data_IF_737360338912
#
_entry.id   IF_737360338912
#
_cell.length_a   1.000
_cell.length_b   1.000
_cell.length_c   1.000
_cell.angle_alpha   90.00
_cell.angle_beta   90.00
_cell.angle_gamma   90.00
#
_symmetry.space_group_name_H-M   'P 1'
#
loop_
_entity.id
_entity.type
_entity.pdbx_description
1 polymer ?
#
# COMPACT_ATOMS: atom_id res chain seq x y z
N UNK A 1 -32.89 3.66 7.28
CA UNK A 1 -31.55 4.37 8.72
C UNK A 1 -31.85 4.98 9.04
N UNK A 2 -32.86 5.46 10.40
CA UNK A 2 -32.67 6.87 11.30
C UNK A 2 -30.88 7.19 11.96
N UNK A 3 -30.28 7.51 11.02
CA UNK A 3 -28.62 8.10 11.47
C UNK A 3 -29.06 8.90 12.88
N UNK A 4 -28.93 8.05 13.94
CA UNK A 4 -28.54 8.41 15.57
C UNK A 4 -27.51 9.27 15.59
N UNK A 5 -26.50 10.12 15.24
CA UNK A 5 -25.31 10.49 15.65
C UNK A 5 -25.33 11.08 16.84
N UNK A 6 -24.20 11.23 17.23
CA UNK A 6 -23.88 11.83 18.82
C UNK A 6 -23.18 13.41 18.48
N UNK A 7 -24.41 14.34 19.10
CA UNK A 7 -24.54 15.59 18.94
C UNK A 7 -22.90 16.22 19.29
N UNK A 8 -21.93 16.02 18.72
CA UNK A 8 -20.59 16.56 19.53
C UNK A 8 -20.10 16.30 17.64
N UNK A 9 -19.65 15.02 17.35
CA UNK A 9 -18.96 14.68 16.18
C UNK A 9 -19.46 14.25 14.79
N UNK A 10 -20.60 13.23 15.27
CA UNK A 10 -21.16 13.02 14.11
C UNK A 10 -20.49 11.92 13.32
N UNK A 11 -19.44 11.21 14.43
CA UNK A 11 -18.53 9.97 13.42
C UNK A 11 -18.85 8.81 13.05
N UNK A 12 -19.95 8.27 14.22
CA UNK A 12 -20.30 6.92 14.69
C UNK A 12 -21.89 6.74 14.14
N UNK A 13 -22.40 5.21 13.89
CA UNK A 13 -23.61 5.40 13.39
C UNK A 13 -23.81 4.63 14.97
N UNK A 14 -24.72 4.52 15.42
CA UNK A 14 -25.33 3.93 16.22
C UNK A 14 -26.74 2.78 15.95
N UNK A 15 -27.02 1.87 16.25
CA UNK A 15 -28.46 0.78 16.22
C UNK A 15 -29.50 1.84 17.05
N UNK A 16 -29.21 2.13 18.19
CA UNK A 16 -30.23 2.80 18.89
C UNK A 16 -29.14 3.69 19.86
N UNK A 17 -30.00 4.78 20.16
CA UNK A 17 -29.45 5.48 21.58
C UNK A 17 -29.42 4.56 22.50
N UNK A 18 -29.49 3.06 23.13
CA UNK A 18 -29.12 2.89 24.24
C UNK A 18 -27.98 2.04 23.89
N UNK A 19 -27.36 1.76 22.86
CA UNK A 19 -26.12 1.19 21.93
C UNK A 19 -25.18 2.83 22.45
N UNK A 20 -25.47 3.82 21.83
CA UNK A 20 -24.79 4.98 22.06
C UNK A 20 -24.11 5.52 23.21
N UNK A 21 -25.05 5.26 24.18
CA UNK A 21 -25.22 5.44 25.70
C UNK A 21 -24.54 4.60 26.14
N UNK A 22 -24.17 3.19 25.88
CA UNK A 22 -23.38 2.31 26.36
C UNK A 22 -21.96 2.42 26.14
N UNK A 23 -21.91 2.92 24.62
CA UNK A 23 -20.73 2.74 24.35
C UNK A 23 -19.99 4.45 24.61
N UNK A 24 -20.79 5.21 25.37
CA UNK A 24 -20.01 6.84 25.73
C UNK A 24 -19.81 6.59 27.21
N UNK A 25 -20.93 5.71 28.12
CA UNK A 25 -20.66 6.20 29.32
C UNK A 25 -20.47 4.74 30.35
N UNK A 26 -20.67 3.35 29.68
CA UNK A 26 -20.74 2.33 29.92
C UNK A 26 -19.75 1.42 28.75
N UNK A 27 -19.07 1.89 28.24
CA UNK A 27 -18.18 0.85 27.18
C UNK A 27 -17.51 -0.43 27.45
N UNK A 28 -17.74 -1.30 27.07
CA UNK A 28 -17.64 -2.70 27.54
C UNK A 28 -15.68 -2.49 27.47
N UNK A 29 -15.49 -1.76 26.11
CA UNK A 29 -13.86 -1.61 25.82
C UNK A 29 -13.81 -0.16 26.31
N UNK A 30 -13.05 0.24 27.48
CA UNK A 30 -13.02 1.47 27.64
C UNK A 30 -12.47 2.51 26.89
N UNK A 31 -10.87 1.70 26.48
CA UNK A 31 -9.96 2.27 25.42
C UNK A 31 -10.56 2.70 24.11
N UNK A 32 -11.68 1.99 23.96
CA UNK A 32 -11.78 2.48 22.32
C UNK A 32 -13.25 3.46 22.31
N UNK A 33 -13.64 3.80 23.90
CA UNK A 33 -15.13 4.51 24.00
C UNK A 33 -15.20 5.62 23.43
N UNK A 34 -15.92 5.76 22.89
CA UNK A 34 -16.52 7.32 22.33
C UNK A 34 -16.64 8.59 23.27
N UNK A 35 -16.51 8.48 24.51
CA UNK A 35 -15.94 9.36 25.51
C UNK A 35 -14.79 9.65 25.02
N UNK A 36 -13.95 8.86 25.00
CA UNK A 36 -12.31 8.80 24.53
C UNK A 36 -11.96 9.41 23.68
N UNK A 37 -12.48 9.27 22.51
CA UNK A 37 -12.17 9.10 21.10
C UNK A 37 -12.57 9.84 20.48
N UNK A 38 -13.81 10.74 21.28
CA UNK A 38 -15.22 11.88 20.29
C UNK A 38 -14.14 13.22 20.17
N UNK A 39 -12.93 13.44 20.65
CA UNK A 39 -12.31 14.82 19.86
C UNK A 39 -11.43 14.24 18.84
N UNK A 40 -10.86 13.21 18.57
CA UNK A 40 -9.90 12.75 17.47
C UNK A 40 -11.15 12.60 15.95
N UNK A 41 -12.16 11.84 16.84
CA UNK A 41 -13.08 11.40 15.69
C UNK A 41 -13.67 12.95 15.12
N UNK A 42 -13.48 13.96 15.89
CA UNK A 42 -14.12 14.70 15.06
C UNK A 42 -13.30 15.66 14.29
N UNK A 43 -11.63 15.36 14.79
CA UNK A 43 -10.96 15.62 13.40
C UNK A 43 -10.71 14.90 12.36
N UNK A 44 -11.26 13.49 12.55
CA UNK A 44 -11.55 12.59 11.25
C UNK A 44 -12.51 12.77 10.29
N UNK A 45 -13.46 13.98 10.96
CA UNK A 45 -14.45 14.22 10.07
C UNK A 45 -14.11 15.24 9.03
N UNK A 46 -13.15 15.81 9.46
CA UNK A 46 -12.78 17.20 8.63
C UNK A 46 -11.54 16.53 7.58
N UNK A 47 -10.77 15.55 7.72
CA UNK A 47 -10.02 14.76 6.60
C UNK A 47 -10.96 14.92 4.93
N UNK A 48 -12.25 14.03 5.53
CA UNK A 48 -12.20 13.76 4.12
C UNK A 48 -12.09 14.88 2.55
N UNK A 49 -12.39 16.25 3.37
CA UNK A 49 -11.97 17.51 2.07
C UNK A 49 -10.75 16.99 1.27
N UNK A 50 -9.74 16.50 2.14
CA UNK A 50 -8.25 16.38 1.48
C UNK A 50 -7.86 14.76 0.94
N UNK A 51 -8.71 13.86 1.74
CA UNK A 51 -8.93 12.19 1.68
C UNK A 51 -9.55 11.96 0.44
N UNK A 52 -10.66 12.95 -0.28
CA UNK A 52 -11.11 12.79 -1.27
C UNK A 52 -11.11 13.64 -2.62
N UNK A 53 -9.80 13.66 -2.27
CA UNK A 53 -9.09 14.97 -3.11
C UNK A 53 -8.38 14.14 -4.22
N UNK A 54 -9.13 13.85 -5.55
CA UNK A 54 -8.31 13.12 -6.77
C UNK A 54 -8.07 13.58 -7.72
N UNK A 55 -7.68 14.06 -8.84
CA UNK A 55 -7.46 14.53 -10.02
C UNK A 55 -8.64 13.52 -11.43
N UNK A 56 -9.31 12.51 -10.69
CA UNK A 56 -10.19 11.61 -11.61
C UNK A 56 -11.40 12.25 -12.23
N UNK A 57 -11.69 12.45 -13.16
CA UNK A 57 -13.47 12.10 -13.18
C UNK A 57 -13.95 11.21 -12.54
N UNK A 58 -13.94 10.35 -11.92
CA UNK A 58 -14.44 9.11 -11.63
C UNK A 58 -14.75 9.08 -10.42
N UNK A 59 -13.71 10.02 -9.69
CA UNK A 59 -13.01 10.15 -7.91
C UNK A 59 -14.80 10.68 -7.36
N UNK A 60 -15.48 11.80 -7.68
CA UNK A 60 -17.30 11.27 -7.23
C UNK A 60 -17.65 10.31 -6.95
N UNK A 61 -17.26 10.01 -7.98
CA UNK A 61 -18.62 8.32 -7.89
C UNK A 61 -17.29 7.45 -6.80
N UNK A 62 -16.08 7.41 -6.79
CA UNK A 62 -15.47 6.02 -6.68
C UNK A 62 -15.02 6.30 -4.78
N UNK A 63 -15.07 7.50 -4.73
CA UNK A 63 -15.30 7.60 -2.82
C UNK A 63 -16.53 8.41 -2.49
N UNK A 64 -17.32 8.07 -3.20
CA UNK A 64 -18.66 8.31 -2.59
C UNK A 64 -18.70 7.21 -1.51
N UNK A 65 -19.63 7.18 -0.01
CA UNK A 65 -19.80 6.55 0.64
C UNK A 65 -20.90 5.07 0.48
N UNK A 66 -21.54 5.42 -0.79
CA UNK A 66 -22.47 4.52 -1.47
C UNK A 66 -22.27 3.78 -3.09
N UNK A 67 -20.63 3.72 -2.72
CA UNK A 67 -19.80 3.31 -3.74
C UNK A 67 -19.79 1.70 -2.98
N UNK A 68 -20.61 0.96 -3.82
CA UNK A 68 -20.75 -0.63 -3.56
C UNK A 68 -19.65 -1.36 -4.38
N UNK A 69 -19.42 -2.69 -4.05
CA UNK A 69 -18.85 -4.09 -4.41
C UNK A 69 -19.24 -3.50 -6.06
N UNK A 70 -20.97 -3.83 -5.88
CA UNK A 70 -21.74 -3.47 -7.33
C UNK A 70 -21.51 -2.31 -8.06
N UNK A 71 -20.69 -1.47 -8.14
CA UNK A 71 -20.80 -0.05 -8.67
C UNK A 71 -19.46 -0.44 -9.07
N UNK A 72 -18.73 -0.92 -8.57
CA UNK A 72 -17.15 -1.50 -8.66
C UNK A 72 -17.26 -1.97 -10.26
N UNK A 73 -17.80 -3.50 -10.40
CA UNK A 73 -18.52 -3.93 -11.36
C UNK A 73 -18.73 -3.30 -12.34
N UNK A 74 -19.66 -2.38 -11.90
CA UNK A 74 -20.30 -1.90 -13.03
C UNK A 74 -19.39 -1.09 -13.79
N UNK A 75 -18.36 -0.79 -12.97
CA UNK A 75 -17.24 0.67 -13.41
C UNK A 75 -16.56 -0.05 -14.11
N UNK A 76 -15.69 -0.82 -13.71
CA UNK A 76 -15.20 -2.03 -14.73
C UNK A 76 -15.38 -2.19 -15.84
N UNK A 77 -16.80 -2.93 -15.82
CA UNK A 77 -17.42 -2.96 -17.29
C UNK A 77 -17.33 -1.98 -18.27
N UNK A 78 -17.88 -1.14 -17.68
CA UNK A 78 -17.88 0.16 -18.62
C UNK A 78 -16.42 0.26 -19.35
N UNK A 79 -15.55 0.11 -18.93
CA UNK A 79 -13.96 0.56 -18.77
C UNK A 79 -13.27 -1.00 -19.92
N UNK A 80 -14.24 -2.07 -19.84
CA UNK A 80 -14.18 -2.75 -20.56
C UNK A 80 -13.18 -3.87 -19.44
N UNK A 81 -13.38 -3.55 -18.68
CA UNK A 81 -12.20 -4.52 -17.19
C UNK A 81 -12.51 -5.51 -16.59
N UNK A 82 -14.18 -5.62 -16.32
CA UNK A 82 -14.88 -6.62 -15.41
C UNK A 82 -14.06 -7.76 -15.47
N UNK A 83 -13.56 -8.41 -14.08
CA UNK A 83 -12.99 -9.41 -14.27
C UNK A 83 -12.31 -10.06 -15.36
N UNK A 84 -11.44 -9.10 -15.91
CA UNK A 84 -10.82 -9.62 -16.62
C UNK A 84 -9.18 -8.71 -16.61
N UNK A 85 -7.56 -9.13 -16.94
CA UNK A 85 -6.66 -8.69 -16.74
C UNK A 85 -6.16 -8.95 -15.15
N UNK A 86 -5.53 -8.20 -14.81
CA UNK A 86 -4.93 -7.53 -13.36
C UNK A 86 -6.23 -7.01 -12.76
N UNK A 87 -6.92 -6.58 -13.24
CA UNK A 87 -8.08 -5.78 -12.20
C UNK A 87 -9.20 -6.95 -11.40
N UNK A 88 -9.44 -7.99 -12.33
CA UNK A 88 -10.12 -8.94 -11.40
C UNK A 88 -9.33 -9.26 -9.76
N UNK A 89 -8.61 -8.99 -9.46
CA UNK A 89 -7.83 -8.77 -8.38
C UNK A 89 -8.47 -8.11 -7.59
N UNK A 90 -8.75 -6.64 -8.16
CA UNK A 90 -9.83 -5.92 -7.28
C UNK A 90 -10.83 -6.45 -6.41
N UNK A 91 -11.66 -7.50 -6.84
CA UNK A 91 -12.69 -7.99 -6.56
C UNK A 91 -12.15 -9.10 -5.29
N UNK A 92 -11.00 -9.65 -6.11
CA UNK A 92 -11.06 -11.46 -5.38
C UNK A 92 -9.70 -11.81 -5.43
N UNK A 93 -8.89 -12.26 -4.80
CA UNK A 93 -7.83 -13.27 -4.88
C UNK A 93 -8.34 -14.92 -4.77
N UNK A 94 -7.49 -15.18 -5.75
CA UNK A 94 -8.19 -16.89 -6.15
C UNK A 94 -7.14 -17.85 -5.37
N UNK A 95 -7.98 -19.05 -5.70
CA UNK A 95 -7.52 -20.28 -5.12
C UNK A 95 -6.73 -20.36 -3.56
N UNK A 96 -5.67 -20.66 -3.60
CA UNK A 96 -5.35 -20.94 -2.12
C UNK A 96 -4.41 -19.76 -1.25
N UNK A 97 -4.67 -18.62 -1.94
CA UNK A 97 -4.37 -17.05 -1.26
C UNK A 97 -3.41 -16.47 -2.64
N UNK A 98 -3.09 -15.27 -1.98
CA UNK A 98 -2.68 -14.27 -2.61
C UNK A 98 -1.17 -14.95 -3.89
N UNK A 99 -0.90 -14.84 -4.94
CA UNK A 99 -0.31 -15.21 -5.61
C UNK A 99 -0.38 -16.35 -6.36
N UNK A 100 -1.23 -17.04 -6.16
CA UNK A 100 -1.84 -18.31 -6.26
C UNK A 100 -1.45 -18.27 -8.42
N UNK A 101 -2.03 -17.28 -8.90
CA UNK A 101 -2.40 -17.37 -10.34
C UNK A 101 -1.38 -16.55 -10.92
N UNK A 102 -0.08 -16.26 -10.33
CA UNK A 102 1.03 -15.34 -10.70
C UNK A 102 1.80 -16.15 -12.10
N UNK A 103 1.32 -17.43 -12.46
CA UNK A 103 1.99 -17.92 -13.69
C UNK A 103 1.01 -17.90 -14.63
N UNK A 104 -0.27 -16.93 -14.72
CA UNK A 104 -0.56 -16.47 -16.00
C UNK A 104 0.00 -15.33 -16.17
N UNK A 105 0.66 -14.74 -15.49
CA UNK A 105 1.51 -13.40 -15.86
C UNK A 105 2.80 -13.35 -16.12
N UNK A 106 2.97 -14.57 -17.13
CA UNK A 106 4.35 -14.76 -18.15
C UNK A 106 4.72 -14.18 -19.04
N UNK A 107 5.57 -13.77 -19.62
CA UNK A 107 6.47 -12.82 -20.41
C UNK A 107 5.73 -11.17 -19.70
N UNK A 108 5.26 -10.82 -18.64
CA UNK A 108 5.35 -9.40 -18.07
C UNK A 108 6.54 -10.02 -16.68
N UNK A 109 6.43 -10.86 -16.39
CA UNK A 109 7.66 -11.67 -15.62
C UNK A 109 7.92 -12.96 -15.74
N UNK A 110 9.14 -13.04 -15.08
CA UNK A 110 9.56 -14.81 -15.44
C UNK A 110 10.06 -15.18 -13.91
N UNK A 111 9.97 -16.72 -13.49
CA UNK A 111 10.27 -17.29 -12.33
C UNK A 111 11.77 -17.44 -12.87
N UNK A 112 12.68 -17.79 -11.92
CA UNK A 112 14.21 -18.13 -12.04
C UNK A 112 13.92 -19.42 -12.29
N UNK A 113 14.07 -20.14 -13.65
CA UNK A 113 14.35 -21.23 -14.06
C UNK A 113 16.11 -21.38 -14.56
N UNK A 114 16.72 -22.81 -13.84
CA UNK A 114 18.60 -22.59 -14.08
C UNK A 114 17.86 -22.26 -16.26
N UNK A 115 18.12 -21.54 -17.29
CA UNK A 115 18.66 -21.75 -18.50
C UNK A 115 17.88 -20.87 -19.61
N UNK A 116 16.97 -20.36 -18.85
CA UNK A 116 15.67 -19.50 -20.06
C UNK A 116 15.90 -18.53 -19.37
N UNK A 117 16.56 -17.58 -20.34
CA UNK A 117 16.97 -16.34 -20.13
C UNK A 117 16.92 -15.13 -21.71
N UNK A 118 15.84 -16.17 -22.62
CA UNK A 118 16.02 -15.25 -24.00
C UNK A 118 14.23 -15.53 -24.20
N UNK A 119 13.58 -13.77 -24.38
CA UNK A 119 12.24 -14.08 -25.04
C UNK A 119 12.88 -12.66 -25.85
N UNK A 120 11.70 -12.95 -27.31
CA UNK A 120 11.70 -12.15 -28.19
C UNK A 120 10.79 -11.00 -27.51
N UNK A 121 11.10 -9.26 -28.27
CA UNK A 121 10.17 -8.20 -27.94
C UNK A 121 8.47 -8.51 -27.84
N UNK A 122 7.73 -9.37 -28.63
CA UNK A 122 6.69 -9.38 -29.41
C UNK A 122 6.05 -10.18 -27.75
N UNK A 123 6.21 -11.04 -27.36
CA UNK A 123 5.90 -11.49 -26.24
C UNK A 123 5.91 -11.39 -24.74
N UNK A 124 6.80 -10.20 -24.69
CA UNK A 124 6.24 -9.01 -24.22
C UNK A 124 5.21 -7.90 -23.68
N UNK A 125 5.03 -7.33 -25.36
CA UNK A 125 3.99 -6.45 -25.88
C UNK A 125 2.59 -7.29 -25.73
N UNK A 126 2.15 -8.57 -26.04
CA UNK A 126 1.11 -8.90 -25.78
C UNK A 126 0.77 -9.57 -24.34
N UNK A 127 1.96 -9.30 -23.32
CA UNK A 127 2.10 -9.44 -21.88
C UNK A 127 1.04 -8.37 -21.53
N UNK A 128 1.63 -7.41 -21.77
CA UNK A 128 0.74 -5.96 -21.30
C UNK A 128 -0.59 -5.56 -21.67
N UNK A 129 -0.47 -5.99 -23.10
CA UNK A 129 -2.06 -6.20 -23.22
C UNK A 129 -3.18 -6.96 -22.74
N UNK A 130 -2.72 -8.50 -22.27
CA UNK A 130 -3.53 -8.92 -21.40
C UNK A 130 -3.45 -8.68 -20.01
N UNK A 131 -2.62 -8.16 -19.65
CA UNK A 131 -2.92 -7.62 -18.08
C UNK A 131 -3.11 -6.18 -17.71
N UNK A 132 -3.22 -5.10 -18.46
CA UNK A 132 -3.53 -4.17 -18.44
C UNK A 132 -5.16 -3.87 -19.45
N UNK A 133 -5.30 -4.76 -20.23
CA UNK A 133 -6.66 -4.74 -20.84
C UNK A 133 -6.69 -3.70 -21.87
N UNK A 134 -6.58 -2.36 -21.06
CA UNK A 134 -6.62 -1.25 -22.19
C UNK A 134 -5.52 -1.07 -22.86
N UNK A 135 -5.54 -0.71 -23.90
CA UNK A 135 -4.43 -0.18 -24.95
C UNK A 135 -3.76 0.88 -24.58
N UNK A 136 -4.32 1.65 -24.23
CA UNK A 136 -3.52 2.54 -23.99
C UNK A 136 -2.69 2.84 -22.68
N UNK A 137 -3.25 2.18 -21.76
CA UNK A 137 -2.43 1.30 -20.33
C UNK A 137 -1.29 0.37 -21.07
N UNK A 138 -1.49 -0.47 -21.54
CA UNK A 138 -0.50 -1.10 -22.14
C UNK A 138 0.44 -0.69 -22.34
N UNK A 139 0.02 0.37 -23.59
CA UNK A 139 1.05 0.63 -24.54
C UNK A 139 2.00 1.80 -23.34
N UNK A 140 1.58 2.45 -22.46
CA UNK A 140 2.22 3.48 -21.51
C UNK A 140 2.96 2.39 -20.69
N UNK A 141 2.75 1.28 -20.62
CA UNK A 141 3.53 0.51 -19.23
C UNK A 141 4.72 -0.61 -20.04
N UNK A 142 4.37 -0.42 -21.47
CA UNK A 142 5.62 -1.04 -22.43
C UNK A 142 6.54 -0.44 -22.61
N UNK A 143 6.53 0.64 -23.33
CA UNK A 143 7.17 1.66 -23.62
C UNK A 143 7.92 2.62 -23.46
N UNK A 144 8.24 2.57 -22.11
CA UNK A 144 8.75 3.63 -21.24
C UNK A 144 10.37 2.89 -20.84
N UNK A 145 10.82 4.34 -21.50
CA UNK A 145 12.32 3.88 -20.57
C UNK A 145 13.12 5.08 -20.08
N UNK A 146 13.65 5.00 -18.48
CA UNK A 146 13.74 6.03 -17.78
C UNK A 146 14.99 6.81 -18.58
N UNK A 147 15.39 8.07 -18.97
CA UNK A 147 17.03 8.77 -19.09
C UNK A 147 18.34 8.18 -18.26
N UNK A 148 18.96 7.76 -18.86
CA UNK A 148 19.99 7.37 -18.17
C UNK A 148 20.86 8.06 -17.58
N UNK A 149 20.56 9.89 -17.81
CA UNK A 149 21.23 10.96 -16.51
C UNK A 149 21.08 10.88 -15.15
N UNK A 150 22.41 10.52 -14.26
CA UNK A 150 22.42 10.80 -12.91
C UNK A 150 22.06 11.63 -12.13
N UNK A 151 20.99 12.10 -11.72
CA UNK A 151 20.29 13.61 -11.17
C UNK A 151 21.31 13.33 -9.65
N UNK A 152 22.09 12.19 -9.28
CA UNK A 152 22.47 12.17 -7.41
C UNK A 152 21.35 11.91 -6.64
N UNK A 153 20.51 11.45 -7.32
CA UNK A 153 19.57 10.82 -6.20
C UNK A 153 19.08 9.39 -6.30
N UNK A 154 18.29 9.24 -5.60
CA UNK A 154 17.52 7.47 -5.45
C UNK A 154 16.81 7.37 -6.33
N UNK A 155 15.84 8.24 -7.23
CA UNK A 155 15.41 8.33 -8.01
C UNK A 155 15.44 9.75 -9.25
N UNK A 156 14.96 9.27 -10.24
CA UNK A 156 15.24 10.49 -11.73
C UNK A 156 13.71 10.70 -11.87
N UNK A 157 12.71 11.03 -10.92
CA UNK A 157 11.57 11.43 -10.94
C UNK A 157 11.39 11.80 -9.40
N UNK A 158 10.62 12.90 -9.97
CA UNK A 158 10.10 13.69 -8.54
C UNK A 158 8.44 13.79 -8.54
N UNK A 159 7.83 12.58 -8.50
CA UNK A 159 6.06 12.84 -8.59
C UNK A 159 5.86 13.26 -7.01
N UNK A 160 4.63 14.02 -7.02
CA UNK A 160 4.20 14.20 -5.38
C UNK A 160 2.90 13.96 -5.87
N UNK A 161 2.31 14.03 -6.76
CA UNK A 161 0.58 13.79 -6.70
C UNK A 161 0.00 12.99 -8.05
N UNK A 162 -0.85 12.21 -7.78
CA UNK A 162 -1.71 11.17 -8.93
C UNK A 162 -1.87 11.85 -10.26
N UNK A 163 -1.38 13.38 -10.78
CA UNK A 163 -1.60 14.04 -11.61
C UNK A 163 0.15 14.59 -12.26
N UNK A 164 1.25 14.46 -11.45
CA UNK A 164 2.43 14.15 -11.71
C UNK A 164 2.94 12.77 -12.55
N UNK A 165 2.13 11.85 -11.59
CA UNK A 165 1.94 10.25 -12.59
C UNK A 165 1.65 10.13 -13.74
N UNK A 166 0.09 10.61 -13.96
CA UNK A 166 -0.63 10.62 -14.86
C UNK A 166 -0.31 11.28 -16.38
N UNK A 167 0.33 12.66 -16.04
CA UNK A 167 1.34 13.13 -16.92
C UNK A 167 2.39 12.46 -17.21
N UNK A 168 3.44 11.53 -16.15
CA UNK A 168 4.47 11.25 -16.57
C UNK A 168 4.10 9.88 -17.40
N UNK A 169 3.30 9.26 -17.34
CA UNK A 169 2.88 8.11 -17.74
C UNK A 169 2.18 8.25 -19.05
N UNK A 170 1.58 9.52 -19.55
CA UNK A 170 0.95 10.02 -20.80
C UNK A 170 -0.77 9.38 -20.67
N UNK A 171 -1.21 8.97 -19.18
CA UNK A 171 -2.32 8.29 -19.92
C UNK A 171 -3.37 9.54 -19.38
N UNK A 172 -4.74 9.51 -20.01
CA UNK A 172 -5.65 10.25 -19.57
C UNK A 172 -6.65 10.01 -18.32
N UNK A 173 -7.22 10.67 -17.78
CA UNK A 173 -7.45 11.21 -16.15
C UNK A 173 -8.86 10.14 -16.12
N UNK A 174 -9.44 9.50 -17.15
CA UNK A 174 -11.09 8.45 -16.72
C UNK A 174 -10.61 7.51 -16.78
N UNK A 175 -9.03 6.90 -17.14
CA UNK A 175 -8.51 5.80 -17.09
C UNK A 175 -8.34 5.04 -15.49
N UNK A 176 -9.10 4.16 -15.25
CA UNK A 176 -8.91 3.67 -13.53
C UNK A 176 -7.80 3.01 -12.83
N UNK A 177 -6.08 3.55 -13.81
CA UNK A 177 -4.87 2.89 -13.76
C UNK A 177 -4.41 2.92 -11.95
N UNK A 178 -5.03 4.10 -11.21
CA UNK A 178 -4.57 4.34 -10.11
C UNK A 178 -5.42 3.43 -8.99
N UNK A 179 -6.37 2.68 -9.30
CA UNK A 179 -7.08 1.49 -8.72
C UNK A 179 -5.87 0.27 -8.38
N UNK A 180 -5.11 0.37 -9.58
CA UNK A 180 -3.67 -0.85 -9.63
C UNK A 180 -2.47 -0.35 -9.05
N UNK A 181 -2.61 1.02 -9.62
CA UNK A 181 -0.86 1.91 -9.53
C UNK A 181 -0.73 2.40 -8.47
N UNK A 182 -1.50 2.23 -7.43
CA UNK A 182 -1.46 3.10 -5.61
C UNK A 182 -0.78 2.32 -4.89
N UNK A 183 -0.19 0.90 -5.22
CA UNK A 183 0.53 -0.02 -4.90
C UNK A 183 1.89 -0.24 -4.70
N UNK A 184 2.94 0.36 -6.11
CA UNK A 184 4.19 0.60 -6.54
C UNK A 184 4.17 2.37 -6.26
N UNK A 185 3.07 2.85 -6.55
CA UNK A 185 3.57 4.51 -5.94
C UNK A 185 3.49 4.98 -4.34
N UNK A 186 2.52 4.31 -3.34
CA UNK A 186 2.84 4.20 -2.25
C UNK A 186 4.65 3.63 -2.14
N UNK A 187 4.39 2.56 -2.55
CA UNK A 187 6.23 2.10 -2.09
C UNK A 187 7.17 3.24 -2.53
N UNK A 188 7.27 4.02 -3.85
CA UNK A 188 8.37 5.02 -4.08
C UNK A 188 7.83 5.87 -3.39
N UNK A 189 6.90 6.30 -3.16
CA UNK A 189 6.63 7.47 -2.12
C UNK A 189 7.47 7.42 -0.75
N UNK A 190 7.27 6.18 -0.16
CA UNK A 190 7.89 6.05 1.09
C UNK A 190 9.43 5.82 1.18
N UNK A 191 9.44 5.65 0.27
CA UNK A 191 11.25 5.43 -0.50
C UNK A 191 11.73 6.85 -1.00
N UNK A 192 11.04 7.95 -1.41
CA UNK A 192 11.22 9.35 -1.30
C UNK A 192 11.36 9.52 0.34
N UNK A 193 10.51 9.86 0.86
CA UNK A 193 10.27 9.94 2.42
C UNK A 193 11.55 9.25 2.87
N UNK A 194 11.95 8.36 2.87
CA UNK A 194 13.36 7.66 3.43
C UNK A 194 14.81 8.21 2.84
N UNK A 195 14.39 8.63 1.54
CA UNK A 195 15.58 8.69 1.58
C UNK A 195 15.72 10.23 1.31
N UNK A 196 14.59 11.00 2.06
CA UNK A 196 14.88 12.51 2.31
C UNK A 196 15.42 12.53 3.42
N UNK A 197 15.06 11.62 4.68
CA UNK A 197 15.25 11.63 5.70
C UNK A 197 16.89 10.78 6.12
N UNK A 198 17.28 10.02 5.72
CA UNK A 198 18.53 9.01 5.99
C UNK A 198 19.34 9.43 4.64
N UNK A 199 20.16 10.42 4.51
CA UNK A 199 20.89 10.28 3.03
C UNK A 199 22.12 9.47 3.44
N UNK A 200 22.95 9.08 4.64
CA UNK A 200 24.04 7.93 5.07
C UNK A 200 23.59 6.74 4.30
N UNK A 201 22.49 6.11 4.69
CA UNK A 201 22.00 5.01 3.95
C UNK A 201 21.19 5.25 2.40
N UNK A 202 21.00 6.11 1.91
CA UNK A 202 21.00 6.47 0.53
C UNK A 202 22.20 6.35 -0.10
N UNK A 203 23.32 7.25 0.52
CA UNK A 203 24.64 6.53 -0.20
C UNK A 203 25.59 4.98 0.29
N UNK A 204 24.66 4.72 1.11
CA UNK A 204 25.23 3.08 1.08
C UNK A 204 24.45 1.92 0.37
N UNK A 205 23.49 2.69 0.09
CA UNK A 205 22.42 2.44 -1.57
C UNK A 205 23.03 2.36 -3.08
N UNK A 206 23.64 3.70 -2.79
CA UNK A 206 24.24 3.74 -4.21
C UNK A 206 25.54 3.09 -4.45
N UNK A 207 26.38 3.02 -3.44
CA UNK A 207 28.18 3.02 -3.32
C UNK A 207 27.99 0.79 -3.45
N UNK A 208 26.84 0.18 -3.33
CA UNK A 208 26.19 -0.86 -3.43
C UNK A 208 25.64 -0.89 -4.53
N UNK A 209 25.16 -0.09 -5.42
CA UNK A 209 24.46 -0.38 -6.72
C UNK A 209 23.45 -1.02 -6.21
N UNK A 210 22.53 -1.18 -5.04
CA UNK A 210 21.64 -2.11 -4.65
C UNK A 210 20.79 -1.83 -3.97
N UNK A 211 19.33 -2.17 -3.61
CA UNK A 211 18.07 -1.69 -3.09
C UNK A 211 17.71 -3.38 -2.38
N UNK A 212 17.40 -3.20 -0.85
CA UNK A 212 16.57 -4.27 -0.47
C UNK A 212 15.91 -4.35 0.07
N UNK A 213 14.48 -4.33 0.07
CA UNK A 213 13.05 -3.79 0.67
C UNK A 213 12.70 -5.25 1.20
N UNK A 214 12.33 -5.21 2.42
CA UNK A 214 11.13 -6.11 2.82
C UNK A 214 9.72 -5.42 3.12
N UNK A 215 8.70 -6.25 2.23
CA UNK A 215 7.10 -5.75 2.42
C UNK A 215 6.49 -6.50 3.26
N UNK A 216 5.96 -6.27 4.35
CA UNK A 216 5.48 -7.01 5.43
C UNK A 216 4.41 -7.10 5.54
N UNK A 217 3.71 -8.64 5.91
CA UNK A 217 2.55 -8.63 5.41
C UNK A 217 1.28 -8.88 4.34
N UNK A 218 2.36 -9.01 3.42
CA UNK A 218 1.43 -9.58 1.86
C UNK A 218 0.23 -9.73 1.93
N UNK A 219 -0.72 -9.71 1.89
CA UNK A 219 -1.70 -9.92 1.06
C UNK A 219 -2.10 -10.00 -1.05
N UNK A 220 -3.43 -8.73 -1.24
CA UNK A 220 -3.17 -8.68 -2.60
C UNK A 220 -2.72 -7.76 -3.40
N UNK A 221 -1.42 -7.38 -2.69
CA UNK A 221 -0.57 -6.92 -3.53
C UNK A 221 0.21 -7.65 -4.51
N UNK A 222 0.73 -9.10 -3.80
CA UNK A 222 0.67 -10.12 -4.59
C UNK A 222 0.26 -10.66 -5.95
N UNK A 223 -0.99 -10.43 -5.83
CA UNK A 223 -2.05 -10.62 -7.09
C UNK A 223 -1.67 -9.96 -8.42
N UNK A 224 -1.59 -8.27 -7.45
CA UNK A 224 -1.20 -7.17 -8.70
C UNK A 224 0.73 -7.16 -8.45
N UNK A 225 1.12 -8.31 -8.70
CA UNK A 225 2.97 -8.23 -8.39
C UNK A 225 3.35 -7.62 -10.05
N UNK A 226 2.63 -7.70 -11.08
CA UNK A 226 3.54 -7.21 -12.16
C UNK A 226 3.50 -5.74 -12.11
N UNK A 227 2.48 -5.59 -11.46
CA UNK A 227 2.51 -3.52 -11.54
C UNK A 227 3.29 -3.21 -10.83
N UNK A 228 4.31 -3.78 -10.00
CA UNK A 228 5.53 -3.22 -9.38
C UNK A 228 6.71 -3.22 -10.41
N UNK A 229 6.31 -3.81 -11.34
CA UNK A 229 7.29 -3.46 -12.42
C UNK A 229 7.85 -2.21 -12.92
N UNK A 230 7.00 -0.96 -12.50
CA UNK A 230 6.76 0.38 -12.43
C UNK A 230 7.98 1.26 -11.51
N UNK A 231 8.27 0.28 -10.20
CA UNK A 231 9.57 0.76 -10.07
C UNK A 231 10.66 1.07 -10.32
N UNK A 232 10.97 0.32 -11.61
CA UNK A 232 11.90 0.24 -12.43
C UNK A 232 12.29 1.76 -13.31
N UNK A 233 10.91 2.41 -13.84
CA UNK A 233 11.04 3.27 -13.80
C UNK A 233 11.45 4.50 -13.40
N UNK A 234 10.89 4.49 -12.17
CA UNK A 234 11.38 5.77 -10.92
C UNK A 234 11.97 5.56 -10.24
N UNK A 235 12.67 4.42 -9.78
CA UNK A 235 14.25 4.11 -8.92
C UNK A 235 15.17 4.50 -10.46
N UNK A 236 16.40 5.11 -9.67
CA UNK A 236 17.42 5.62 -10.51
C UNK A 236 18.73 4.55 -11.30
N UNK A 237 18.66 4.58 -12.45
CA UNK A 237 19.12 3.58 -13.06
C UNK A 237 20.64 3.15 -12.33
N UNK A 238 21.58 3.86 -12.28
CA UNK A 238 22.36 4.10 -10.78
C UNK A 238 22.21 2.62 -9.99
N UNK A 239 21.12 2.36 -9.54
CA UNK A 239 20.76 1.23 -8.61
C UNK A 239 20.48 -0.18 -9.76
N UNK A 240 21.83 -0.82 -9.89
CA UNK A 240 21.57 -2.23 -10.68
C UNK A 240 21.03 -3.21 -10.31
N UNK A 241 20.72 -3.36 -8.79
CA UNK A 241 19.58 -4.47 -8.45
C UNK A 241 18.57 -3.99 -7.39
N UNK A 242 17.14 -4.63 -7.35
CA UNK A 242 16.43 -3.65 -6.82
C UNK A 242 15.67 -5.08 -6.10
N UNK A 243 15.60 -5.74 -4.94
CA UNK A 243 15.30 -6.56 -4.40
C UNK A 243 14.27 -6.69 -3.83
N UNK A 244 13.47 -6.78 -3.65
CA UNK A 244 11.42 -6.74 -2.83
C UNK A 244 11.87 -8.76 -2.35
N UNK A 245 11.38 -8.69 -0.71
CA UNK A 245 10.95 -9.79 -0.52
C UNK A 245 9.50 -9.46 0.15
N UNK A 246 8.50 -10.31 -0.34
CA UNK A 246 7.77 -10.17 -0.34
C UNK A 246 6.89 -11.11 0.99
N UNK A 247 6.44 -10.66 2.08
CA UNK A 247 6.44 -11.81 3.34
C UNK A 247 4.87 -11.94 3.87
N UNK A 248 4.53 -13.05 3.64
CA UNK A 248 2.76 -12.36 4.11
C UNK A 248 2.09 -14.28 4.59
N UNK A 249 1.74 -14.62 5.69
CA UNK A 249 1.18 -15.55 6.48
C UNK A 249 -0.12 -16.72 5.32
N UNK A 250 -0.67 -15.61 4.75
CA UNK A 250 -1.71 -16.24 3.46
C UNK A 250 -1.63 -16.45 2.58
N UNK A 251 -0.19 -16.00 1.90
CA UNK A 251 0.60 -16.45 0.97
C UNK A 251 0.14 -17.98 0.18
N UNK A 252 -0.45 -17.69 -1.04
CA UNK A 252 -0.47 -19.69 -1.46
C UNK A 252 1.14 -20.17 -1.32
N UNK A 253 0.89 -21.36 -0.94
CA UNK A 253 1.49 -22.26 -1.19
C UNK A 253 2.06 -22.71 -2.21
N UNK A 254 1.92 -22.19 -3.63
CA UNK A 254 2.04 -22.29 -5.06
C UNK A 254 3.05 -21.29 -5.16
N UNK A 255 2.81 -19.87 -4.65
CA UNK A 255 3.67 -18.79 -4.82
C UNK A 255 5.03 -18.83 -4.16
N UNK A 256 5.04 -19.42 -2.83
CA UNK A 256 6.21 -19.41 -1.45
C UNK A 256 7.67 -19.98 -2.43
N UNK A 257 8.36 -19.57 -0.96
CA UNK A 257 9.96 -19.86 -2.50
C UNK A 257 9.70 -20.35 -3.46
N UNK A 258 9.23 -18.81 -4.48
CA UNK A 258 9.82 -18.67 -5.57
C UNK A 258 10.52 -17.29 -5.57
N UNK A 259 11.43 -16.58 -6.47
CA UNK A 259 11.81 -15.87 -7.27
C UNK A 259 10.76 -15.44 -8.50
N UNK A 260 10.58 -13.96 -8.62
CA UNK A 260 10.20 -13.60 -9.69
C UNK A 260 10.74 -12.53 -10.42
N UNK A 261 11.42 -12.66 -11.89
CA UNK A 261 12.35 -12.01 -12.05
C UNK A 261 11.06 -10.52 -12.68
N UNK A 262 10.51 -9.19 -12.43
CA UNK A 262 10.16 -8.34 -13.18
C UNK A 262 10.61 -7.83 -14.38
N UNK A 263 12.46 -7.30 -13.94
CA UNK A 263 12.99 -6.68 -15.08
C UNK A 263 14.51 -7.35 -14.37
N UNK A 264 15.40 -7.12 -15.94
CA UNK A 264 16.75 -7.53 -15.59
C UNK A 264 17.29 -6.56 -14.16
N UNK A 265 16.36 -5.73 -13.80
CA UNK A 265 17.23 -5.34 -12.27
C UNK A 265 16.24 -5.35 -11.51
N UNK A 266 15.32 -5.91 -11.30
CA UNK A 266 13.97 -6.12 -10.16
C UNK A 266 13.56 -7.64 -10.16
N UNK A 267 14.14 -8.42 -8.76
CA UNK A 267 13.53 -8.88 -8.60
C UNK A 267 12.95 -9.14 -7.00
N UNK A 268 11.72 -10.40 -7.14
CA UNK A 268 10.49 -10.30 -6.18
C UNK A 268 10.88 -11.58 -5.25
N UNK A 269 11.62 -12.37 -4.38
CA UNK A 269 11.30 -13.29 -3.48
C UNK A 269 10.09 -13.66 -3.10
N UNK A 270 8.97 -14.23 -2.80
CA UNK A 270 8.17 -14.79 -1.75
C UNK A 270 7.93 -15.34 -1.08
N UNK A 271 7.29 -15.15 -0.03
CA UNK A 271 7.73 -16.29 1.34
C UNK A 271 6.35 -16.59 2.15
N UNK A 272 6.25 -17.27 2.60
CA UNK A 272 4.84 -17.87 3.06
C UNK A 272 4.98 -17.86 4.38
N UNK A 273 4.52 -16.91 5.64
CA UNK A 273 4.80 -16.58 6.99
C UNK A 273 4.73 -15.30 7.40
N UNK A 274 5.68 -15.43 8.59
CA UNK A 274 5.30 -14.23 9.44
C UNK A 274 6.99 -13.72 9.56
N UNK A 275 7.02 -12.51 9.44
CA UNK A 275 8.47 -11.41 9.05
C UNK A 275 9.30 -12.19 9.97
N UNK A 276 9.83 -12.44 11.68
CA UNK A 276 10.33 -13.00 12.14
C UNK A 276 10.74 -14.17 11.84
N UNK A 277 9.96 -15.14 11.39
CA UNK A 277 10.35 -16.09 11.02
C UNK A 277 11.36 -16.08 9.72
N UNK A 278 10.68 -15.54 8.70
CA UNK A 278 11.27 -15.18 7.98
C UNK A 278 12.66 -14.87 8.21
N UNK A 279 13.06 -13.53 9.17
CA UNK A 279 14.31 -12.93 9.02
C UNK A 279 15.55 -14.44 10.24
N UNK A 280 14.54 -15.04 10.44
CA UNK A 280 15.10 -16.04 11.45
C UNK A 280 15.98 -17.11 10.75
N UNK A 281 15.37 -17.63 9.19
CA UNK A 281 15.69 -18.45 8.33
C UNK A 281 16.67 -17.79 7.42
N UNK A 282 16.44 -16.54 7.15
CA UNK A 282 17.26 -15.85 5.66
C UNK A 282 18.45 -15.36 6.51
N UNK A 283 18.43 -14.65 7.34
CA UNK A 283 19.50 -13.53 7.74
C UNK A 283 19.68 -12.34 7.07
N UNK A 284 18.72 -11.74 6.45
CA UNK A 284 18.93 -11.04 5.40
C UNK A 284 18.99 -9.53 6.54
N UNK A 285 19.97 -8.16 5.52
CA UNK A 285 20.08 -7.05 6.57
C UNK A 285 19.07 -6.06 5.54
N UNK A 286 18.03 -6.14 5.48
CA UNK A 286 17.06 -5.21 4.49
C UNK A 286 17.92 -3.76 4.85
N UNK A 287 18.05 -2.98 3.89
CA UNK A 287 17.75 -1.19 3.55
C UNK A 287 16.17 -1.26 4.26
N UNK A 288 15.30 -1.61 4.09
CA UNK A 288 13.62 -0.88 4.64
C UNK A 288 13.11 -1.67 4.50
N UNK A 289 12.38 -1.74 5.85
CA UNK A 289 11.18 -2.53 5.91
C UNK A 289 9.61 -1.85 5.39
N UNK A 290 8.66 -2.46 4.90
CA UNK A 290 7.25 -1.37 4.93
C UNK A 290 6.37 -2.51 5.15
N UNK A 291 5.27 -2.02 5.80
CA UNK A 291 3.90 -2.84 5.71
C UNK A 291 3.05 -2.02 5.28
N UNK A 292 1.91 -2.44 4.54
CA UNK A 292 0.73 -2.04 3.97
C UNK A 292 -0.44 -2.47 4.48
N UNK A 293 -1.39 -1.13 4.86
CA UNK A 293 -2.18 -1.51 5.60
C UNK A 293 -2.55 -2.52 6.85
N UNK A 294 -1.63 -2.09 7.89
CA UNK A 294 -0.57 -3.13 8.46
C UNK A 294 -1.84 -3.49 9.75
N UNK A 295 -2.65 -2.92 9.86
CA UNK A 295 -4.00 -3.14 11.07
C UNK A 295 -2.98 -3.78 12.44
N UNK A 296 -2.07 -3.11 13.22
CA UNK A 296 -1.39 -4.15 13.99
C UNK A 296 -1.89 -4.34 15.13
N UNK A 297 -3.39 -3.90 15.65
CA UNK A 297 -4.34 -5.02 16.52
C UNK A 297 -4.62 -5.56 16.12
N UNK A 298 -4.72 -6.06 14.98
CA UNK A 298 -5.86 -7.17 14.45
C UNK A 298 -5.10 -8.15 14.51
N UNK A 299 -3.74 -8.39 14.18
CA UNK A 299 -2.90 -9.73 14.11
C UNK A 299 -1.96 -9.86 15.28
N UNK A 300 -1.81 -10.46 16.31
CA UNK A 300 -1.10 -10.60 16.97
C UNK A 300 0.37 -10.77 16.79
N UNK A 301 0.93 -11.48 15.29
CA UNK A 301 1.92 -11.46 14.98
C UNK A 301 2.95 -10.35 14.63
N UNK A 302 2.03 -8.95 14.78
CA UNK A 302 3.22 -7.98 14.46
C UNK A 302 4.13 -7.41 15.45
N UNK A 303 3.23 -8.01 17.25
CA UNK A 303 4.45 -7.56 18.31
C UNK A 303 5.94 -8.08 18.21
N UNK A 304 5.80 -9.38 17.93
CA UNK A 304 7.09 -10.11 17.84
C UNK A 304 7.97 -9.45 16.76
N UNK A 305 7.61 -9.27 15.64
CA UNK A 305 7.74 -8.91 14.59
C UNK A 305 8.61 -7.30 14.39
N UNK A 306 7.17 -6.51 15.27
CA UNK A 306 8.05 -4.73 15.72
C UNK A 306 9.20 -5.23 16.65
N UNK A 307 8.89 -6.14 17.85
CA UNK A 307 10.13 -6.29 18.52
C UNK A 307 11.35 -6.47 17.79
N UNK A 308 11.54 -7.02 16.71
CA UNK A 308 12.55 -7.78 15.71
C UNK A 308 12.93 -6.02 14.88
N UNK A 309 12.39 -5.77 14.89
CA UNK A 309 12.41 -4.34 13.93
C UNK A 309 13.10 -3.00 14.72
N UNK A 310 12.64 -3.38 16.24
CA UNK A 310 13.25 -2.44 17.34
C UNK A 310 14.62 -2.83 17.62
N UNK A 311 14.69 -4.19 17.65
CA UNK A 311 16.28 -4.86 18.20
C UNK A 311 17.08 -4.81 17.40
N UNK A 312 16.64 -4.42 15.58
CA UNK A 312 17.82 -4.78 14.78
C UNK A 312 17.74 -2.94 14.62
N UNK A 313 17.16 -1.99 14.75
CA UNK A 313 17.56 -1.03 14.42
C UNK A 313 16.85 -0.59 12.99
N UNK A 314 16.24 -0.96 12.55
CA UNK A 314 15.60 -1.30 10.91
C UNK A 314 14.79 -0.27 10.80
N UNK A 315 15.30 0.64 9.94
CA UNK A 315 14.24 1.88 9.61
C UNK A 315 12.83 0.91 8.91
N UNK A 316 11.62 1.11 9.14
CA UNK A 316 10.61 0.61 9.07
C UNK A 316 9.38 2.03 8.42
N UNK A 317 8.67 1.88 7.48
CA UNK A 317 7.66 2.58 6.91
C UNK A 317 6.48 1.84 6.95
N UNK A 318 4.80 2.32 7.64
CA UNK A 318 3.82 1.59 7.34
C UNK A 318 2.68 2.11 7.15
N UNK A 319 1.98 1.63 6.49
CA UNK A 319 0.31 2.73 6.22
C UNK A 319 -0.93 2.14 6.70
N UNK A 320 -1.90 2.93 6.70
CA UNK A 320 -2.89 1.96 6.73
C UNK A 320 -4.35 2.94 6.32
N UNK A 321 -5.46 2.94 6.37
CA UNK A 321 -6.80 3.21 6.23
C UNK A 321 -7.38 4.02 6.58
N UNK A 322 -7.18 4.65 7.73
CA UNK A 322 -8.00 5.18 8.09
C UNK A 322 -7.11 5.88 9.58
N UNK A 323 -7.35 7.43 10.07
CA UNK A 323 -6.79 7.46 11.01
C UNK A 323 -7.08 6.75 11.94
N UNK A 324 -8.78 6.61 12.53
CA UNK A 324 -8.45 5.60 13.69
C UNK A 324 -7.38 4.64 14.02
N UNK A 325 -7.05 3.93 12.89
CA UNK A 325 -6.49 2.66 12.83
C UNK A 325 -4.81 3.04 12.68
N UNK A 326 -4.52 3.88 12.31
CA UNK A 326 -3.31 4.72 12.40
C UNK A 326 -2.90 5.10 14.49
N UNK A 327 -4.03 5.88 14.83
CA UNK A 327 -4.01 6.03 16.15
C UNK A 327 -3.80 4.68 17.50
N UNK A 328 -4.47 3.73 16.59
CA UNK A 328 -4.32 2.75 17.16
C UNK A 328 -2.66 2.02 16.84
N UNK A 329 -2.27 2.03 16.01
CA UNK A 329 -1.07 1.44 15.64
C UNK A 329 0.23 2.02 16.28
N UNK A 330 -0.26 3.61 16.41
CA UNK A 330 0.67 4.68 17.01
C UNK A 330 0.96 4.20 18.48
N UNK A 331 -0.81 3.76 18.80
CA UNK A 331 -0.41 3.55 20.57
C UNK A 331 0.33 2.24 20.66
N UNK A 332 0.12 1.28 19.48
CA UNK A 332 1.11 0.06 19.65
C UNK A 332 2.15 -0.11 19.75
N UNK A 333 2.80 0.73 18.82
CA UNK A 333 4.41 1.61 18.72
C UNK A 333 4.84 2.20 20.36
N UNK A 334 4.34 2.71 20.93
CA UNK A 334 4.24 3.81 21.78
C UNK A 334 4.58 2.96 23.03
N UNK A 335 3.71 1.41 23.45
CA UNK A 335 3.73 0.58 24.01
C UNK A 335 5.10 -0.27 24.00
N UNK A 336 5.38 -0.43 23.29
CA UNK A 336 7.30 -1.47 22.22
C UNK A 336 8.12 -0.41 22.68
N UNK A 337 8.01 1.36 22.65
CA UNK A 337 9.29 1.95 23.12
C UNK A 337 9.62 2.66 21.26
N UNK A 338 8.78 2.52 20.62
CA UNK A 338 8.87 2.68 19.23
C UNK A 338 7.98 4.13 18.57
N UNK A 339 7.75 4.87 19.53
CA UNK A 339 7.32 5.92 19.19
C UNK A 339 6.50 7.29 20.68
N UNK A 340 7.33 7.41 20.79
CA UNK A 340 7.39 8.47 22.20
C UNK A 340 5.97 9.58 22.43
N UNK A 341 6.25 10.25 20.73
CA UNK A 341 5.16 11.27 20.81
C UNK A 341 3.84 11.01 20.78
N UNK A 342 3.52 9.90 20.75
CA UNK A 342 1.94 9.86 20.47
C UNK A 342 1.19 10.14 21.53
N UNK A 343 0.21 10.87 21.87
CA UNK A 343 -0.83 11.09 23.17
C UNK A 343 -1.78 11.18 22.51
N UNK A 344 -2.71 10.22 23.86
CA UNK A 344 -3.92 10.39 23.90
C UNK A 344 -4.61 11.53 23.93
N UNK A 345 -4.32 12.22 24.66
CA UNK A 345 -4.99 13.37 24.86
C UNK A 345 -4.87 14.95 24.12
N UNK A 346 -3.67 14.69 23.56
CA UNK A 346 -3.30 15.32 21.91
C UNK A 346 -3.84 15.13 21.05
N UNK A 347 -5.11 15.21 20.32
CA UNK A 347 -5.16 14.88 19.14
C UNK A 347 -4.61 15.10 18.10
N UNK A 348 -4.38 16.30 17.77
CA UNK A 348 -3.45 17.46 16.68
C UNK A 348 -2.17 17.17 16.68
N UNK A 349 -1.58 16.83 18.02
CA UNK A 349 -0.16 15.91 18.05
C UNK A 349 0.28 14.48 17.46
N UNK A 350 -1.11 13.70 17.77
CA UNK A 350 -0.75 12.54 17.60
C UNK A 350 -1.24 12.25 15.95
N UNK A 351 -2.50 12.97 15.26
CA UNK A 351 -2.38 12.95 14.07
C UNK A 351 -1.43 13.45 12.92
N UNK A 352 -0.13 14.72 13.81
CA UNK A 352 1.07 15.15 13.02
C UNK A 352 2.00 14.16 12.82
N UNK A 353 1.58 13.35 13.71
CA UNK A 353 2.89 11.74 12.76
C UNK A 353 2.45 10.89 12.15
N UNK A 354 1.08 11.26 11.81
CA UNK A 354 0.96 10.16 10.30
C UNK A 354 0.75 11.52 9.19
N UNK A 355 0.79 11.12 7.74
CA UNK A 355 1.06 12.11 6.89
C UNK A 355 0.08 10.84 5.48
N UNK A 356 -0.39 11.67 5.03
CA UNK A 356 -1.44 11.77 3.96
C UNK A 356 -0.67 11.43 3.10
N UNK A 357 -0.84 10.21 2.37
CA UNK A 357 -0.24 9.50 0.88
C UNK A 357 -1.18 9.73 0.03
N UNK A 358 -0.18 10.61 -1.03
CA UNK A 358 -0.79 11.64 -2.25
C UNK A 358 -0.76 10.15 -3.21
N UNK A 359 -1.07 9.30 -3.05
CA UNK A 359 -1.15 8.48 -4.39
C UNK A 359 -1.33 7.18 -3.47
N UNK A 360 -2.39 7.52 -2.57
CA UNK A 360 -3.64 6.62 -2.02
C UNK A 360 -4.62 6.11 -2.89
N UNK A 361 -5.37 5.00 -2.57
CA UNK A 361 -6.01 4.75 -3.55
C UNK A 361 -7.40 5.16 -3.36
N UNK A 362 -8.21 5.31 -4.67
CA UNK A 362 -9.08 6.11 -5.10
C UNK A 362 -10.27 5.72 -4.72
N UNK A 363 -10.12 4.25 -4.11
CA UNK A 363 -11.35 3.44 -4.16
C UNK A 363 -11.84 3.45 -2.81
N UNK A 364 -12.94 3.89 -1.88
CA UNK A 364 -12.98 4.09 -0.97
C UNK A 364 -13.65 2.43 -0.06
N UNK A 365 -12.78 2.32 0.86
CA UNK A 365 -13.38 1.19 1.34
C UNK A 365 -14.81 1.01 2.57
N UNK A 366 -15.66 0.57 2.08
CA UNK A 366 -16.96 0.72 2.71
C UNK A 366 -16.91 0.23 4.23
N UNK A 367 -17.24 0.56 5.20
CA UNK A 367 -17.41 0.86 6.35
C UNK A 367 -18.91 1.07 7.21
N UNK A 368 -19.64 0.20 7.84
CA UNK A 368 -21.41 0.34 8.07
C UNK A 368 -21.01 1.19 9.50
N UNK A 369 -19.82 1.43 10.46
CA UNK A 369 -20.20 1.78 11.53
C UNK A 369 -19.57 3.35 11.98
N UNK A 370 -18.29 3.73 10.69
CA UNK A 370 -18.11 5.41 10.84
C UNK A 370 -18.35 5.95 9.80
N UNK A 371 -18.58 7.12 9.74
CA UNK A 371 -19.24 8.66 8.87
C UNK A 371 -17.41 8.37 8.17
N UNK A 372 -16.60 8.62 8.38
CA UNK A 372 -15.42 9.20 7.90
C UNK A 372 -15.09 8.35 6.46
N UNK A 373 -14.18 8.52 5.83
CA UNK A 373 -13.74 7.71 4.48
C UNK A 373 -12.64 7.06 4.67
N UNK A 374 -12.15 5.89 4.43
CA UNK A 374 -10.93 4.93 4.35
C UNK A 374 -10.67 4.71 2.73
N UNK A 375 -9.77 4.44 3.08
CA UNK A 375 -8.32 4.35 1.74
C UNK A 375 -7.68 3.55 1.62
N UNK A 376 -7.42 2.66 0.99
CA UNK A 376 -6.05 1.59 1.10
C UNK A 376 -4.98 2.30 1.04
N UNK A 377 -4.19 2.23 1.65
CA UNK A 377 -2.78 3.12 2.09
C UNK A 377 -2.93 4.35 2.07
N UNK A 378 -3.80 5.31 2.79
CA UNK A 378 -4.48 6.55 3.32
C UNK A 378 -3.03 6.98 3.83
N UNK A 379 -2.93 6.96 4.73
CA UNK A 379 -1.42 6.77 5.96
C UNK A 379 -0.45 6.70 5.64
N UNK A 380 0.51 7.12 5.83
CA UNK A 380 2.11 6.50 6.32
C UNK A 380 2.45 7.16 7.69
N UNK A 381 3.19 5.71 8.50
CA UNK A 381 3.61 6.58 9.46
C UNK A 381 4.88 5.24 9.42
N UNK A 382 6.37 5.90 10.32
CA UNK A 382 7.33 5.73 10.65
C UNK A 382 8.20 5.42 11.84
N UNK A 383 9.14 4.34 11.86
CA UNK A 383 10.41 4.57 13.01
C UNK A 383 10.99 3.92 12.92
N UNK A 384 12.19 4.26 13.54
CA UNK A 384 13.50 3.85 13.12
C UNK A 384 13.96 4.65 12.31
N UNK A 385 14.05 6.12 11.95
CA UNK A 385 14.30 7.35 10.89
C UNK A 385 14.89 8.09 11.78
#
# INVERSE_FOLDING_TARGET
LINYCSPRCNAVVYCSDSCRFEDFFNSRSPEHSHRIWCRFMKLFMDLPVHLCDFPFCYAGRSTNEGFSRSELHKFLQSNGVDNTGLWKYLLSTPGYGPGDDLYFWRGLMYGVRPGELNQGADASSDAYLRAYVIPECAEAMSTRRCSNEDSGNLFNVNLQSWSDFYNFVKIPYPLPLAFISHWPLTMYHILKIFSDRDQQAVQGIREKKSLLIHLLGVEKELDLLPVFKELDNLISPVIERISIKMIGPNISPRASYKTWLLTSRISVFVWRGVYHDFMRTHRENPDIAIGFNVGFIAYPTWKQTLELIKYLNLPAFFTDSCPYSCMWNLKTLQSLGLCSEFDINNAERSLSLVRMNPFRSPLRIQDEGTCWPKFSNAFIFSINI
#
